data_IF_379219902232
#
_entry.id   IF_379219902232
#
_cell.length_a   1.000
_cell.length_b   1.000
_cell.length_c   1.000
_cell.angle_alpha   90.00
_cell.angle_beta   90.00
_cell.angle_gamma   90.00
#
_symmetry.space_group_name_H-M   'P 1'
#
loop_
_entity.id
_entity.type
_entity.pdbx_description
1 polymer ?
#
# COMPACT_ATOMS: atom_id res chain seq x y z
N UNK A 1 32.77 -33.74 5.99
CA UNK A 1 33.44 -33.02 5.30
C UNK A 1 32.36 -32.08 4.41
N UNK A 2 31.92 -31.16 4.99
CA UNK A 2 30.49 -30.61 3.95
C UNK A 2 31.41 -30.06 2.38
N UNK A 3 30.88 -30.80 1.61
CA UNK A 3 31.09 -30.03 0.01
C UNK A 3 30.54 -29.12 -0.15
N UNK A 4 30.86 -27.85 0.22
CA UNK A 4 29.98 -26.92 -0.24
C UNK A 4 29.14 -26.62 1.28
N UNK A 5 28.11 -26.50 0.33
CA UNK A 5 26.76 -26.19 1.25
C UNK A 5 25.83 -27.61 1.70
N UNK A 6 26.44 -28.90 1.07
CA UNK A 6 25.87 -29.75 1.51
C UNK A 6 26.10 -30.50 2.55
N UNK A 7 24.83 -30.71 3.30
CA UNK A 7 25.32 -30.86 4.51
C UNK A 7 25.22 -32.81 4.66
N UNK A 8 26.51 -33.00 5.75
CA UNK A 8 26.95 -34.44 5.71
C UNK A 8 26.09 -35.54 5.88
N UNK A 9 25.12 -34.92 6.70
CA UNK A 9 24.18 -35.87 7.36
C UNK A 9 22.87 -36.37 5.36
N UNK A 10 23.03 -35.94 4.43
CA UNK A 10 21.95 -36.14 3.59
C UNK A 10 22.19 -37.82 2.53
N UNK A 11 20.65 -37.92 3.18
CA UNK A 11 21.07 -39.84 2.69
C UNK A 11 19.87 -40.24 1.65
N UNK A 12 19.75 -39.48 0.93
CA UNK A 12 19.00 -39.89 -0.62
C UNK A 12 19.82 -39.52 -1.92
N UNK A 13 19.79 -41.00 -2.08
CA UNK A 13 20.55 -41.90 -3.28
C UNK A 13 20.89 -41.11 -4.29
N UNK A 14 21.38 -39.84 -4.95
CA UNK A 14 21.14 -39.57 -6.03
C UNK A 14 22.75 -38.92 -6.51
N UNK A 15 22.45 -38.19 -7.92
CA UNK A 15 23.82 -37.19 -8.29
C UNK A 15 22.94 -35.89 -7.65
N UNK A 16 24.19 -35.49 -7.05
CA UNK A 16 24.06 -33.80 -6.13
C UNK A 16 25.35 -33.06 -6.70
N UNK A 17 24.90 -31.70 -7.24
CA UNK A 17 25.68 -31.10 -7.71
C UNK A 17 25.91 -29.70 -6.80
N UNK A 18 27.25 -29.15 -6.33
CA UNK A 18 26.76 -28.05 -6.02
C UNK A 18 27.93 -27.18 -6.73
N UNK A 19 27.14 -25.75 -7.11
CA UNK A 19 28.33 -24.93 -7.93
C UNK A 19 28.46 -23.43 -7.60
N UNK A 20 29.37 -23.46 -7.50
CA UNK A 20 30.34 -22.36 -6.68
C UNK A 20 29.96 -21.23 -8.24
N UNK A 21 29.39 -20.07 -7.94
CA UNK A 21 29.10 -19.22 -8.75
C UNK A 21 30.22 -17.93 -8.30
N UNK A 22 31.16 -18.24 -7.40
CA UNK A 22 32.06 -16.68 -6.86
C UNK A 22 33.00 -16.35 -8.37
N UNK A 23 33.28 -17.18 -9.24
CA UNK A 23 34.14 -16.76 -10.65
C UNK A 23 33.49 -17.38 -11.27
N UNK A 24 31.79 -17.39 -11.58
CA UNK A 24 31.66 -17.88 -12.85
C UNK A 24 31.30 -17.10 -14.41
N UNK A 25 31.09 -15.39 -13.79
CA UNK A 25 30.87 -14.52 -14.70
C UNK A 25 31.81 -13.52 -14.99
N UNK A 26 31.94 -13.55 -16.07
CA UNK A 26 32.94 -12.30 -16.76
C UNK A 26 32.07 -11.34 -17.57
N UNK A 27 31.16 -11.90 -17.80
CA UNK A 27 29.37 -10.84 -17.78
C UNK A 27 28.37 -11.54 -18.03
N UNK A 28 27.25 -10.62 -16.96
CA UNK A 28 26.19 -11.73 -16.72
C UNK A 28 25.13 -11.20 -17.76
N UNK A 29 24.45 -12.50 -18.35
CA UNK A 29 23.14 -11.89 -19.09
C UNK A 29 22.50 -11.46 -18.82
N UNK A 30 21.64 -10.59 -19.02
CA UNK A 30 20.81 -9.58 -18.46
C UNK A 30 19.59 -10.54 -17.80
N UNK A 31 19.50 -10.66 -16.25
CA UNK A 31 18.82 -11.41 -15.25
C UNK A 31 17.65 -10.82 -16.10
N UNK A 32 16.71 -11.77 -16.23
CA UNK A 32 15.29 -11.50 -16.12
C UNK A 32 14.31 -10.74 -14.91
N UNK A 33 14.45 -9.71 -14.98
CA UNK A 33 13.66 -9.36 -13.29
C UNK A 33 12.42 -9.48 -13.41
N UNK A 34 11.53 -10.06 -12.26
CA UNK A 34 10.28 -10.54 -12.26
C UNK A 34 10.23 -9.41 -10.91
N UNK A 35 9.32 -8.43 -10.83
CA UNK A 35 8.36 -8.33 -9.11
C UNK A 35 7.32 -8.73 -9.44
N UNK A 36 7.02 -8.67 -8.17
CA UNK A 36 5.42 -8.99 -7.07
C UNK A 36 5.33 -8.12 -6.25
N UNK A 37 4.42 -7.15 -6.55
CA UNK A 37 3.45 -6.07 -5.46
C UNK A 37 2.83 -7.09 -4.77
N UNK A 38 3.11 -7.35 -3.21
CA UNK A 38 1.97 -7.32 -2.55
C UNK A 38 1.05 -6.46 -1.64
N UNK A 39 -0.17 -7.05 -1.02
CA UNK A 39 -0.42 -5.78 -0.63
C UNK A 39 -2.32 -6.31 -0.36
N UNK A 40 -2.89 -5.44 0.25
CA UNK A 40 -4.42 -5.63 0.73
C UNK A 40 -5.05 -5.37 -0.50
N UNK A 41 -5.85 -6.04 -0.77
CA UNK A 41 -7.40 -5.66 -1.79
C UNK A 41 -8.31 -5.24 -1.13
N UNK A 42 -8.81 -4.47 -1.75
CA UNK A 42 -10.44 -3.86 -1.49
C UNK A 42 -11.36 -5.09 -1.72
N UNK A 43 -12.26 -5.06 -0.86
CA UNK A 43 -13.63 -6.54 -1.47
C UNK A 43 -14.42 -6.49 -2.83
N UNK A 44 -14.45 -4.69 -2.97
CA UNK A 44 -15.15 -4.53 -4.20
C UNK A 44 -13.74 -5.50 -5.56
N UNK A 45 -12.08 -5.63 -5.26
CA UNK A 45 -11.53 -6.65 -6.69
C UNK A 45 -12.23 -7.94 -6.43
N UNK A 46 -12.03 -7.96 -8.20
CA UNK A 46 -12.42 -9.69 -8.11
C UNK A 46 -11.41 -10.58 -7.94
N UNK A 47 -10.11 -10.12 -7.99
CA UNK A 47 -8.86 -11.05 -7.72
C UNK A 47 -9.27 -11.69 -6.37
N UNK A 48 -9.14 -13.35 -6.40
CA UNK A 48 -9.37 -14.22 -5.34
C UNK A 48 -7.71 -13.79 -4.49
N UNK A 49 -8.10 -13.65 -3.37
CA UNK A 49 -6.65 -13.40 -2.11
C UNK A 49 -5.66 -14.91 -2.49
N UNK A 50 -5.01 -14.34 -2.08
CA UNK A 50 -3.18 -14.94 -2.05
C UNK A 50 -3.45 -15.66 -3.26
N UNK A 51 -3.60 -15.26 -5.01
CA UNK A 51 -3.23 -15.49 -6.06
C UNK A 51 -2.78 -14.32 -6.83
N UNK A 52 -1.63 -15.06 -7.36
CA UNK A 52 -0.81 -14.19 -7.92
C UNK A 52 -1.70 -13.42 -9.25
N UNK A 53 -1.09 -12.98 -10.05
CA UNK A 53 -2.13 -12.20 -11.48
C UNK A 53 -0.77 -11.47 -12.18
N UNK A 54 -0.67 -11.40 -13.42
CA UNK A 54 0.02 -10.44 -14.25
C UNK A 54 -0.53 -8.86 -14.19
N UNK A 55 0.27 -8.64 -14.36
CA UNK A 55 -0.46 -6.80 -14.18
C UNK A 55 0.30 -6.12 -15.76
N UNK A 56 -0.13 -5.70 -16.44
CA UNK A 56 -0.27 -5.06 -17.65
C UNK A 56 -0.53 -3.78 -17.59
N UNK A 57 -1.82 -3.57 -17.12
CA UNK A 57 -1.67 -1.82 -17.33
C UNK A 57 -2.72 -1.66 -16.00
N UNK A 58 -2.45 -0.33 -15.26
CA UNK A 58 -3.00 0.71 -14.22
C UNK A 58 -4.36 -0.26 -14.17
N UNK A 59 -5.45 -0.23 -15.26
CA UNK A 59 -6.77 -0.35 -15.18
C UNK A 59 -7.18 -2.11 -14.93
N UNK A 60 -6.27 -2.93 -15.42
CA UNK A 60 -6.00 -4.18 -14.74
C UNK A 60 -5.69 -4.29 -13.52
N UNK A 61 -5.14 -3.43 -12.21
CA UNK A 61 -4.96 -3.78 -11.17
C UNK A 61 -5.73 -2.98 -10.22
N UNK A 62 -6.72 -2.25 -10.84
CA UNK A 62 -8.11 -1.65 -10.42
C UNK A 62 -8.92 -2.40 -9.98
N UNK A 63 -9.23 -3.28 -11.35
CA UNK A 63 -10.14 -3.74 -11.48
C UNK A 63 -10.13 -4.83 -10.72
N UNK A 64 -8.58 -5.74 -10.71
CA UNK A 64 -8.39 -6.98 -10.09
C UNK A 64 -8.52 -6.60 -8.28
N UNK A 65 -7.63 -6.01 -7.62
CA UNK A 65 -7.68 -5.54 -6.59
C UNK A 65 -8.57 -3.93 -5.98
N UNK A 66 -9.56 -3.55 -6.82
CA UNK A 66 -10.34 -2.84 -6.73
C UNK A 66 -9.61 -1.40 -5.93
N UNK A 67 -10.16 0.00 -7.03
CA UNK A 67 -10.25 1.32 -6.74
C UNK A 67 -9.88 2.15 -5.53
N UNK A 68 -8.83 2.39 -5.34
CA UNK A 68 -8.79 3.26 -3.93
C UNK A 68 -8.10 1.86 -3.07
N UNK A 69 -8.00 0.79 -3.36
CA UNK A 69 -7.16 -0.36 -2.26
C UNK A 69 -5.58 -0.12 -2.18
N UNK A 70 -4.88 -0.34 -1.23
CA UNK A 70 -3.59 -0.31 -0.79
C UNK A 70 -2.64 -0.73 -2.02
N UNK A 71 -3.04 -2.06 -2.54
CA UNK A 71 -2.20 -2.80 -4.00
C UNK A 71 -2.76 -2.15 -5.43
N UNK A 72 -3.71 -1.68 -5.61
CA UNK A 72 -3.96 -0.90 -6.89
C UNK A 72 -2.89 0.08 -6.61
N UNK A 73 -2.86 1.37 -5.73
CA UNK A 73 -2.08 2.57 -5.81
C UNK A 73 -0.72 2.49 -6.24
N UNK A 74 -0.47 0.93 -4.84
CA UNK A 74 1.00 0.63 -5.10
C UNK A 74 1.70 0.05 -6.41
N UNK A 75 0.72 -0.67 -7.16
CA UNK A 75 1.27 -1.03 -8.52
C UNK A 75 1.00 0.19 -9.44
N UNK A 76 0.31 0.55 -9.27
CA UNK A 76 -0.01 2.00 -10.23
C UNK A 76 1.32 3.07 -10.04
N UNK A 77 1.45 3.33 -8.82
CA UNK A 77 3.18 3.97 -8.05
C UNK A 77 4.62 3.12 -8.90
N UNK A 78 3.95 2.00 -8.74
CA UNK A 78 5.51 1.29 -9.26
C UNK A 78 5.40 0.95 -10.52
N UNK A 79 4.20 1.41 -11.67
CA UNK A 79 4.30 1.77 -12.96
C UNK A 79 4.63 2.54 -13.75
N UNK A 80 4.16 3.67 -12.72
CA UNK A 80 4.58 5.18 -13.16
C UNK A 80 6.06 5.35 -13.10
N UNK A 81 7.04 4.74 -12.25
CA UNK A 81 8.60 4.51 -12.37
C UNK A 81 8.89 3.62 -12.74
N UNK A 82 8.88 2.61 -13.52
CA UNK A 82 9.01 1.54 -13.93
C UNK A 82 7.97 0.70 -14.96
N UNK A 83 7.89 0.98 -16.19
CA UNK A 83 6.70 0.60 -17.32
C UNK A 83 7.36 -1.01 -17.82
N UNK A 84 8.46 -1.29 -17.98
CA UNK A 84 8.96 -2.31 -18.81
C UNK A 84 9.35 -3.78 -18.08
N UNK A 85 9.82 -3.85 -16.64
CA UNK A 85 10.18 -4.70 -15.85
C UNK A 85 8.56 -5.73 -15.45
N UNK A 86 8.88 -7.58 -15.94
CA UNK A 86 7.64 -7.77 -15.33
C UNK A 86 7.02 -7.58 -14.47
N UNK A 87 5.57 -7.35 -14.35
CA UNK A 87 5.12 -7.19 -13.07
C UNK A 87 4.08 -8.12 -12.45
N UNK A 88 3.97 -8.76 -11.70
CA UNK A 88 2.97 -9.47 -10.84
C UNK A 88 2.47 -8.92 -9.66
N UNK A 89 1.41 -8.61 -9.11
CA UNK A 89 0.53 -8.51 -8.33
C UNK A 89 -0.30 -9.95 -6.96
N UNK A 90 -0.10 -10.03 -5.85
CA UNK A 90 -0.85 -10.85 -5.12
C UNK A 90 -1.70 -10.12 -3.79
N UNK A 91 -3.14 -9.88 -4.26
CA UNK A 91 -3.72 -9.46 -3.35
C UNK A 91 -3.98 -10.21 -2.05
N UNK A 92 -4.03 -9.52 -0.98
CA UNK A 92 -4.28 -10.07 0.39
C UNK A 92 -5.80 -9.65 1.31
N UNK A 93 -6.60 -10.79 1.70
CA UNK A 93 -7.84 -9.95 1.97
C UNK A 93 -7.12 -8.68 3.36
N UNK A 94 -8.21 -8.15 3.58
CA UNK A 94 -8.42 -7.21 5.03
C UNK A 94 -8.18 -8.19 6.21
N UNK A 95 -7.60 -7.19 7.11
CA UNK A 95 -7.14 -7.95 8.39
C UNK A 95 -8.07 -7.97 9.10
N UNK A 96 -8.99 -9.03 9.30
CA UNK A 96 -10.42 -9.59 10.27
C UNK A 96 -10.22 -8.56 11.48
N UNK A 97 -9.48 -9.03 12.33
CA UNK A 97 -9.50 -8.88 13.13
C UNK A 97 -8.79 -7.04 13.84
N UNK A 98 -8.50 -6.57 12.23
CA UNK A 98 -7.79 -5.11 12.71
C UNK A 98 -8.99 -4.27 12.73
N UNK A 99 -8.22 -2.94 12.62
CA UNK A 99 -8.69 -1.44 12.63
C UNK A 99 -8.10 -0.57 11.37
N UNK A 100 -9.19 0.07 11.05
CA UNK A 100 -8.80 1.50 10.36
C UNK A 100 -8.48 2.33 10.30
N UNK A 101 -7.45 3.20 10.09
CA UNK A 101 -6.68 4.09 11.30
C UNK A 101 -8.10 5.00 10.23
N UNK A 102 -8.02 6.03 10.89
CA UNK A 102 -8.89 7.23 11.37
C UNK A 102 -8.07 8.76 11.17
N UNK A 103 -8.78 9.76 10.54
CA UNK A 103 -8.49 10.95 11.07
C UNK A 103 -9.78 11.86 10.88
N UNK A 104 -9.76 12.60 11.19
CA UNK A 104 -11.00 14.08 11.75
C UNK A 104 -10.79 15.45 11.47
N UNK A 105 -11.17 16.28 10.38
CA UNK A 105 -11.43 17.12 9.96
C UNK A 105 -12.57 17.87 10.70
N UNK A 106 -12.42 18.68 11.59
CA UNK A 106 -13.15 19.75 12.23
C UNK A 106 -13.49 21.00 11.32
N UNK A 107 -14.58 20.91 10.89
CA UNK A 107 -14.82 22.47 10.14
C UNK A 107 -15.86 23.40 10.78
N UNK A 108 -15.42 24.79 10.76
CA UNK A 108 -15.88 26.27 11.37
C UNK A 108 -16.21 27.62 10.02
N UNK A 109 -17.86 27.62 9.90
CA UNK A 109 -18.52 28.60 9.31
C UNK A 109 -18.87 29.36 10.00
N UNK A 110 -19.86 30.08 9.98
CA UNK A 110 -20.09 29.79 8.07
C UNK A 110 -19.13 30.71 7.18
N UNK A 111 -19.42 30.32 5.87
CA UNK A 111 -18.09 31.26 5.17
C UNK A 111 -18.70 32.32 4.62
N UNK A 112 -17.82 33.81 5.20
CA UNK A 112 -17.78 35.27 4.93
C UNK A 112 -18.03 35.27 3.33
N UNK A 113 -17.35 34.89 2.71
CA UNK A 113 -16.72 34.76 0.88
C UNK A 113 -16.88 33.50 -0.02
N UNK A 114 -16.97 33.44 -1.11
CA UNK A 114 -17.38 32.23 -1.84
C UNK A 114 -15.27 31.88 -2.02
N UNK A 115 -15.30 30.96 -2.39
CA UNK A 115 -14.09 30.34 -2.68
C UNK A 115 -13.22 28.92 -2.84
N UNK A 116 -12.50 28.13 -2.31
CA UNK A 116 -11.94 26.78 -3.28
C UNK A 116 -11.24 26.64 -2.24
N UNK A 117 -11.88 25.42 -1.02
CA UNK A 117 -10.97 24.96 -0.21
C UNK A 117 -10.12 23.61 -0.43
N UNK A 118 -8.71 23.72 -0.77
CA UNK A 118 -7.61 22.67 -1.07
C UNK A 118 -7.95 21.82 -0.30
N UNK A 119 -7.96 20.61 -0.25
CA UNK A 119 -7.38 18.96 0.85
C UNK A 119 -6.32 18.22 -0.18
N UNK A 120 -4.95 18.41 0.73
CA UNK A 120 -4.63 17.32 -0.45
C UNK A 120 -4.44 16.05 1.11
N UNK A 121 -5.08 14.93 -0.01
CA UNK A 121 -4.90 13.26 0.86
C UNK A 121 -4.14 12.24 0.38
N UNK A 122 -3.28 12.27 1.02
CA UNK A 122 -2.25 10.83 0.31
C UNK A 122 -1.53 11.53 -0.46
N UNK A 123 -1.22 12.91 -1.13
CA UNK A 123 -0.82 13.28 -2.00
C UNK A 123 -1.59 13.30 -3.40
N UNK A 124 -3.11 13.35 -2.86
CA UNK A 124 -3.65 13.19 -4.04
C UNK A 124 -4.55 15.27 -3.68
N UNK A 125 -5.11 16.02 -4.35
CA UNK A 125 -5.14 16.79 -4.34
C UNK A 125 -7.25 16.84 -4.50
N UNK A 126 -7.68 17.64 -3.68
CA UNK A 126 -8.95 17.10 -3.63
C UNK A 126 -9.56 18.83 -3.15
N UNK A 127 -10.21 19.65 -4.53
CA UNK A 127 -10.82 20.70 -4.31
C UNK A 127 -12.25 20.58 -4.27
N UNK A 128 -12.42 21.46 -3.24
CA UNK A 128 -13.68 21.42 -2.58
C UNK A 128 -14.27 23.14 -2.70
N UNK A 129 -15.81 23.16 -3.77
CA UNK A 129 -16.00 24.76 -3.80
C UNK A 129 -16.88 25.16 -3.21
N UNK A 130 -17.00 25.72 -2.26
CA UNK A 130 -17.50 26.58 -1.11
C UNK A 130 -18.05 27.89 -1.56
N UNK A 131 -19.56 28.22 -1.41
CA UNK A 131 -20.52 29.87 -1.57
C UNK A 131 -20.06 30.39 -0.76
N UNK A 132 -20.65 31.74 -0.69
CA UNK A 132 -20.99 32.80 0.49
C UNK A 132 -21.73 32.07 1.23
N UNK A 133 -21.95 31.91 2.69
CA UNK A 133 -23.22 32.01 3.39
C UNK A 133 -22.98 30.12 3.56
N UNK A 134 -22.14 29.38 3.32
CA UNK A 134 -22.12 28.15 3.61
C UNK A 134 -22.19 27.94 4.53
N UNK A 135 -22.59 26.95 5.42
CA UNK A 135 -22.61 26.22 6.78
C UNK A 135 -21.72 25.42 6.82
N UNK A 136 -20.83 25.04 8.60
CA UNK A 136 -19.42 24.37 8.06
C UNK A 136 -20.44 22.82 7.94
N UNK A 137 -21.76 22.41 8.05
CA UNK A 137 -22.65 21.06 7.58
C UNK A 137 -22.55 21.31 6.13
N UNK A 138 -22.76 22.08 5.48
CA UNK A 138 -22.62 21.85 3.93
C UNK A 138 -21.30 22.11 3.77
N UNK A 139 -20.31 22.77 3.98
CA UNK A 139 -19.03 22.21 3.59
C UNK A 139 -18.41 20.91 3.69
N UNK A 140 -18.83 20.30 5.07
CA UNK A 140 -18.83 19.06 5.42
C UNK A 140 -19.51 18.49 4.73
N UNK A 141 -20.56 18.09 4.02
CA UNK A 141 -21.06 17.31 2.90
C UNK A 141 -20.37 17.49 1.48
N UNK A 142 -19.49 19.22 1.34
CA UNK A 142 -19.02 18.97 -0.12
C UNK A 142 -18.17 18.34 -0.14
N UNK A 143 -17.03 18.37 1.00
CA UNK A 143 -15.90 17.58 1.27
C UNK A 143 -16.27 16.04 1.09
N UNK A 144 -17.09 15.73 1.69
CA UNK A 144 -17.06 13.97 1.47
C UNK A 144 -17.42 13.44 -0.01
N UNK A 145 -18.16 14.38 -0.40
CA UNK A 145 -18.66 13.96 -1.68
C UNK A 145 -17.84 14.05 -3.02
N UNK A 146 -16.38 15.11 -2.62
CA UNK A 146 -15.61 15.76 -3.20
C UNK A 146 -14.19 14.42 -3.28
N UNK A 147 -13.95 14.35 -1.67
CA UNK A 147 -12.95 13.20 -1.78
C UNK A 147 -13.65 11.40 -2.07
N UNK A 148 -14.48 11.16 -1.11
CA UNK A 148 -15.34 9.76 -2.14
C UNK A 148 -15.55 9.50 -3.68
N UNK A 149 -15.46 11.01 -4.42
CA UNK A 149 -14.97 10.85 -5.88
C UNK A 149 -13.80 10.64 -6.47
N UNK A 150 -12.82 10.58 -5.40
CA UNK A 150 -11.19 10.45 -5.81
C UNK A 150 -10.90 9.09 -4.98
N UNK A 151 -10.93 8.03 -5.27
CA UNK A 151 -10.43 6.83 -4.80
C UNK A 151 -8.96 6.92 -4.60
N UNK A 152 -8.25 7.23 -5.42
CA UNK A 152 -6.59 7.88 -5.36
C UNK A 152 -6.32 7.82 -3.87
N UNK A 153 -7.30 9.18 -3.32
CA UNK A 153 -7.24 9.02 -2.03
C UNK A 153 -6.51 8.65 -0.89
N UNK A 154 -7.53 6.88 -1.15
CA UNK A 154 -7.35 5.81 -0.48
C UNK A 154 -7.93 5.82 0.71
N UNK A 155 -8.71 6.80 1.13
CA UNK A 155 -9.39 7.03 2.29
C UNK A 155 -11.04 7.29 1.98
N UNK A 156 -12.12 6.93 2.64
CA UNK A 156 -13.63 7.15 2.71
C UNK A 156 -13.60 7.69 3.89
N UNK A 157 -14.67 9.02 2.95
CA UNK A 157 -14.88 10.45 4.11
C UNK A 157 -16.56 10.00 4.37
N UNK A 158 -16.70 10.02 5.70
CA UNK A 158 -17.88 10.13 5.99
C UNK A 158 -18.34 11.28 7.53
N UNK A 159 -19.43 12.06 7.57
CA UNK A 159 -19.70 12.18 8.99
C UNK A 159 -19.24 11.65 10.25
N UNK A 160 -18.90 12.06 11.10
CA UNK A 160 -18.56 11.59 12.58
C UNK A 160 -19.79 11.44 12.96
N UNK A 161 -20.22 10.09 13.85
CA UNK A 161 -21.33 10.00 14.53
C UNK A 161 -21.64 10.83 15.41
N UNK A 162 -22.79 11.45 15.58
CA UNK A 162 -23.48 13.00 16.02
C UNK A 162 -23.09 13.87 16.29
N UNK A 163 -22.32 13.93 14.69
CA UNK A 163 -21.45 15.70 14.48
C UNK A 163 -22.29 15.79 13.01
N UNK A 164 -22.69 16.84 12.64
CA UNK A 164 -22.90 17.70 11.35
C UNK A 164 -21.24 18.50 10.27
N UNK A 165 -20.68 18.71 11.18
CA UNK A 165 -19.91 20.03 10.88
C UNK A 165 -17.99 19.15 11.35
N UNK A 166 -18.09 17.95 11.63
CA UNK A 166 -16.82 16.93 11.68
C UNK A 166 -17.08 15.67 10.48
N UNK A 167 -16.05 15.74 9.64
CA UNK A 167 -15.36 14.68 8.80
C UNK A 167 -14.65 14.02 9.28
N UNK A 168 -15.06 12.39 9.29
CA UNK A 168 -14.21 11.52 9.65
C UNK A 168 -13.49 10.96 8.54
N UNK A 169 -12.00 11.26 7.79
CA UNK A 169 -11.68 9.59 6.78
C UNK A 169 -11.04 9.03 7.60
N UNK A 170 -10.97 7.81 7.04
CA UNK A 170 -10.80 6.36 7.47
C UNK A 170 -10.31 6.03 6.34
N UNK A 171 -9.34 5.30 6.36
CA UNK A 171 -8.23 4.27 5.55
C UNK A 171 -9.01 3.46 4.94
N UNK A 172 -8.84 2.76 3.52
CA UNK A 172 -9.58 1.78 2.84
C UNK A 172 -9.10 0.22 3.35
N UNK A 173 -8.25 0.08 4.03
CA UNK A 173 -7.70 -1.33 4.48
C UNK A 173 -7.51 -0.59 6.46
N UNK A 174 -7.37 -2.26 6.96
CA UNK A 174 -7.09 -2.33 8.42
C UNK A 174 -5.72 -2.68 8.41
N UNK A 175 -5.35 -1.73 9.53
CA UNK A 175 -4.40 -1.97 9.73
C UNK A 175 -3.20 -1.35 10.32
N UNK A 176 -2.22 -1.20 10.79
CA UNK A 176 -0.93 -0.22 11.31
C UNK A 176 -0.68 0.65 10.44
N UNK A 177 -0.43 0.34 8.98
CA UNK A 177 0.13 0.40 7.75
C UNK A 177 -0.81 2.09 7.52
N UNK A 178 -2.33 2.40 7.81
CA UNK A 178 -2.81 2.84 7.75
C UNK A 178 -2.35 4.50 8.34
N UNK A 179 -1.80 4.68 9.45
CA UNK A 179 -1.37 5.36 10.16
C UNK A 179 -0.53 6.37 9.73
N UNK A 180 0.57 6.17 8.82
CA UNK A 180 1.43 6.76 8.05
C UNK A 180 0.62 7.83 7.25
N UNK A 181 -0.72 7.67 6.77
CA UNK A 181 -1.34 8.43 5.99
C UNK A 181 -1.11 9.98 6.90
N UNK A 182 -1.62 11.04 5.58
CA UNK A 182 -0.87 12.33 5.61
C UNK A 182 -2.73 12.88 5.09
N UNK A 183 -3.42 13.99 5.61
CA UNK A 183 -4.03 15.03 5.26
C UNK A 183 -3.56 16.48 5.70
N UNK A 184 -3.79 17.53 4.86
CA UNK A 184 -3.40 18.42 4.42
C UNK A 184 -4.28 19.36 4.19
N UNK A 185 -4.33 21.04 4.75
CA UNK A 185 -5.22 22.05 4.25
C UNK A 185 -4.10 22.91 3.65
N UNK A 186 -4.19 23.50 2.00
CA UNK A 186 -3.88 24.26 1.64
C UNK A 186 -2.17 24.38 1.61
N UNK A 187 -1.86 22.84 0.50
CA UNK A 187 -0.67 22.63 0.91
C UNK A 187 0.59 23.54 -0.29
N UNK A 188 0.06 24.07 -1.16
CA UNK A 188 0.32 24.79 -2.24
C UNK A 188 0.72 26.11 -2.01
N UNK A 189 1.66 26.98 -2.71
CA UNK A 189 2.10 28.11 -3.09
C UNK A 189 0.31 28.65 -3.29
N UNK A 190 -0.03 29.82 -2.54
CA UNK A 190 -1.63 30.74 -3.26
C UNK A 190 -2.65 29.97 -2.51
N UNK A 191 -2.85 28.86 -2.15
CA UNK A 191 -4.08 28.14 -1.86
C UNK A 191 -4.28 28.67 -0.60
N UNK A 192 -5.71 28.95 -0.15
CA UNK A 192 -5.99 29.72 0.98
C UNK A 192 -7.76 29.50 1.37
N UNK A 193 -7.87 29.21 2.28
CA UNK A 193 -9.83 28.84 2.67
C UNK A 193 -10.12 30.29 2.36
N UNK A 194 -11.42 29.73 1.88
CA UNK A 194 -12.37 30.78 1.68
C UNK A 194 -12.50 31.21 3.32
N UNK A 195 -12.64 32.61 3.52
CA UNK A 195 -12.72 33.78 4.38
C UNK A 195 -13.95 33.06 5.44
N UNK A 196 -13.81 33.52 6.73
CA UNK A 196 -14.90 32.72 8.06
C UNK A 196 -14.82 31.28 8.42
N UNK A 197 -14.08 30.45 6.60
CA UNK A 197 -13.76 29.09 6.94
C UNK A 197 -12.59 28.23 7.35
N UNK A 198 -12.54 27.78 8.96
CA UNK A 198 -11.00 26.83 9.07
C UNK A 198 -11.73 25.35 9.53
N UNK A 199 -10.40 24.57 8.68
CA UNK A 199 -10.64 23.03 8.97
C UNK A 199 -9.29 22.61 9.84
N UNK A 200 -9.67 22.32 11.06
CA UNK A 200 -8.42 21.70 12.28
C UNK A 200 -8.75 19.69 11.69
N UNK A 201 -7.58 19.68 11.28
CA UNK A 201 -7.31 18.22 10.53
C UNK A 201 -6.13 17.38 11.82
N UNK A 202 -6.61 16.08 11.94
CA UNK A 202 -5.63 15.61 12.90
C UNK A 202 -5.15 14.49 12.36
N UNK A 203 -3.85 14.11 12.49
CA UNK A 203 -3.28 12.68 12.21
C UNK A 203 -3.86 11.35 11.91
N UNK A 204 -3.57 11.13 10.97
CA UNK A 204 -4.42 9.49 11.23
C UNK A 204 -4.11 8.77 12.35
N UNK A 205 -4.41 7.69 12.76
CA UNK A 205 -4.77 6.73 14.25
C UNK A 205 -5.52 6.13 14.26
N UNK A 206 -4.82 4.34 14.91
CA UNK A 206 -5.86 3.53 15.34
C UNK A 206 -6.14 2.56 14.61
N UNK A 207 -4.91 2.55 13.65
CA UNK A 207 -4.82 1.55 12.65
C UNK A 207 -3.80 0.37 13.17
N UNK A 208 -4.85 -1.16 13.40
CA UNK A 208 -4.38 -1.98 14.28
C UNK A 208 -4.37 -3.21 13.24
N UNK A 209 -3.36 -4.01 13.88
CA UNK A 209 -3.43 -5.47 13.05
C UNK A 209 -2.15 -5.44 11.87
N UNK A 210 -1.60 -6.60 12.23
CA UNK A 210 -0.58 -7.37 11.49
C UNK A 210 -0.93 -8.52 10.03
N UNK A 211 -0.95 -8.45 9.34
CA UNK A 211 -1.28 -9.32 7.98
C UNK A 211 -0.28 -10.48 8.61
N UNK A 212 -1.33 -11.74 7.99
CA UNK A 212 -0.58 -13.52 7.63
C UNK A 212 0.57 -13.27 6.81
N UNK A 213 1.44 -12.76 6.91
CA UNK A 213 2.66 -12.93 5.86
C UNK A 213 2.96 -14.47 5.85
N UNK A 214 2.74 -15.63 6.55
CA UNK A 214 3.34 -16.63 6.23
C UNK A 214 2.26 -17.67 5.44
N UNK A 215 0.73 -16.73 5.02
CA UNK A 215 -0.07 -17.27 4.30
C UNK A 215 0.38 -16.54 2.55
N UNK A 216 1.25 -15.82 2.42
CA UNK A 216 1.62 -15.08 1.52
C UNK A 216 2.76 -16.00 1.14
N UNK A 217 3.48 -16.36 1.96
CA UNK A 217 5.10 -16.86 1.85
C UNK A 217 4.16 -18.28 1.22
N UNK A 218 3.80 -19.30 1.68
CA UNK A 218 2.85 -20.28 0.86
C UNK A 218 2.52 -20.33 0.06
N UNK A 219 2.16 -18.81 -0.26
CA UNK A 219 1.24 -18.80 -1.89
C UNK A 219 2.40 -18.38 -2.80
N UNK A 220 3.26 -17.83 -2.62
CA UNK A 220 4.39 -17.59 -3.68
C UNK A 220 5.19 -18.94 -4.22
N UNK A 221 5.03 -19.89 -3.57
CA UNK A 221 5.81 -21.20 -3.70
C UNK A 221 6.82 -21.29 -4.44
N UNK A 222 7.22 -22.19 -5.43
CA UNK A 222 8.89 -21.98 -6.19
C UNK A 222 8.70 -20.66 -7.32
N UNK A 223 7.67 -20.24 -7.26
CA UNK A 223 7.82 -18.96 -8.39
C UNK A 223 9.47 -18.04 -7.89
N UNK A 224 9.55 -18.04 -9.28
CA UNK A 224 10.89 -17.21 -9.19
C UNK A 224 10.50 -15.64 -9.46
N UNK A 225 10.05 -14.58 -8.03
CA UNK A 225 10.40 -13.54 -8.30
C UNK A 225 11.62 -12.29 -7.82
N UNK A 226 11.93 -11.89 -8.42
CA UNK A 226 13.26 -11.39 -8.51
C UNK A 226 13.19 -10.05 -7.22
N UNK A 227 12.38 -9.21 -6.92
CA UNK A 227 12.03 -8.01 -6.10
C UNK A 227 10.52 -8.32 -5.68
N UNK A 228 10.70 -8.31 -4.40
CA UNK A 228 9.15 -8.52 -3.44
C UNK A 228 8.91 -7.33 -3.62
N UNK A 229 7.72 -6.79 -3.67
CA UNK A 229 7.49 -5.29 -3.21
C UNK A 229 6.48 -5.62 -1.79
N UNK A 230 6.34 -5.47 -0.71
CA UNK A 230 4.81 -5.19 0.41
C UNK A 230 5.20 -3.83 1.34
N UNK A 231 3.90 -3.41 2.20
CA UNK A 231 4.21 -2.29 2.88
C UNK A 231 4.33 -2.44 4.44
N UNK A 232 4.64 -3.62 4.28
CA UNK A 232 4.65 -4.04 6.13
C UNK A 232 5.79 -4.08 6.95
N UNK A 233 6.29 -3.21 7.90
CA UNK A 233 7.36 -3.13 8.11
C UNK A 233 7.62 -3.51 9.92
N UNK A 234 6.39 -3.81 10.45
CA UNK A 234 6.22 -4.62 11.29
C UNK A 234 7.07 -5.80 11.81
N UNK A 235 7.53 -6.26 12.83
CA UNK A 235 8.82 -7.12 13.23
C UNK A 235 8.64 -8.37 13.14
N UNK A 236 6.65 -8.73 12.98
CA UNK A 236 6.75 -10.17 12.77
C UNK A 236 6.40 -10.62 11.17
N UNK A 237 5.83 -9.71 10.11
CA UNK A 237 5.81 -9.37 8.99
C UNK A 237 7.61 -9.47 8.53
N UNK A 238 8.40 -9.00 8.73
CA UNK A 238 10.15 -8.67 8.28
C UNK A 238 10.49 -10.08 8.63
N UNK A 239 10.13 -10.54 10.32
CA UNK A 239 11.00 -11.72 10.65
C UNK A 239 10.53 -13.39 9.66
N UNK A 240 9.12 -13.22 9.42
CA UNK A 240 8.20 -13.99 8.09
C UNK A 240 9.35 -13.89 7.51
N UNK A 241 8.98 -12.74 6.52
CA UNK A 241 9.56 -12.51 5.00
C UNK A 241 11.40 -13.06 4.62
N UNK A 242 11.98 -12.52 5.96
CA UNK A 242 13.34 -12.66 5.72
C UNK A 242 13.76 -13.97 5.77
N UNK A 243 13.00 -15.15 7.03
CA UNK A 243 13.04 -16.56 7.04
C UNK A 243 12.77 -16.88 5.74
N UNK A 244 11.85 -16.87 4.91
CA UNK A 244 11.86 -17.71 3.60
C UNK A 244 12.88 -16.86 2.58
N UNK A 245 13.41 -15.68 2.43
CA UNK A 245 14.34 -15.43 1.88
C UNK A 245 15.58 -15.79 2.10
N UNK A 246 16.19 -16.34 3.05
CA UNK A 246 17.21 -17.11 3.37
C UNK A 246 17.12 -18.21 2.42
N UNK A 247 15.33 -19.17 2.84
CA UNK A 247 15.46 -20.48 2.40
C UNK A 247 15.56 -20.72 0.93
N UNK A 248 14.59 -19.05 0.06
CA UNK A 248 15.31 -19.09 -1.52
C UNK A 248 16.37 -18.73 -1.68
N UNK A 249 17.68 -18.05 -1.01
CA UNK A 249 18.61 -17.82 -1.04
C UNK A 249 19.65 -19.09 -1.14
N UNK A 250 19.59 -20.33 -0.26
CA UNK A 250 19.66 -21.32 -0.07
C UNK A 250 19.63 -22.33 -1.15
N UNK A 251 21.10 -22.95 -1.07
CA UNK A 251 21.23 -24.21 -2.06
C UNK A 251 20.21 -25.36 -2.70
N UNK A 252 18.87 -25.43 -1.87
CA UNK A 252 17.92 -26.33 -2.61
C UNK A 252 17.08 -25.23 -3.20
N UNK A 253 16.66 -24.42 -2.71
CA UNK A 253 15.83 -23.42 -3.73
C UNK A 253 16.54 -22.57 -5.07
N UNK A 254 17.73 -21.89 -4.38
CA UNK A 254 17.94 -21.21 -5.36
C UNK A 254 17.80 -20.36 -6.77
N UNK A 255 16.63 -19.43 -5.88
CA UNK A 255 15.69 -18.08 -6.64
C UNK A 255 15.97 -16.64 -5.41
N UNK A 256 16.53 -16.08 -5.71
CA UNK A 256 16.92 -15.50 -4.41
C UNK A 256 16.08 -14.19 -5.13
N UNK A 257 15.82 -13.30 -4.04
CA UNK A 257 14.65 -12.17 -4.66
C UNK A 257 15.47 -10.78 -3.04
N UNK A 258 15.00 -9.61 -4.05
CA UNK A 258 15.65 -8.80 -3.05
C UNK A 258 13.64 -8.31 -2.23
N UNK A 259 13.69 -7.65 -1.31
CA UNK A 259 12.64 -7.08 -0.62
C UNK A 259 12.78 -5.87 -0.52
N UNK A 260 11.52 -5.08 -1.11
CA UNK A 260 11.19 -3.58 -1.08
C UNK A 260 10.33 -3.21 0.09
N UNK A 261 10.60 -2.79 1.32
CA UNK A 261 9.59 -2.16 2.05
C UNK A 261 9.51 -0.60 2.40
N UNK A 262 8.55 0.13 2.39
CA UNK A 262 8.44 1.45 2.63
C UNK A 262 8.73 1.37 4.25
N UNK A 263 9.77 2.49 4.78
CA UNK A 263 9.50 2.72 6.40
C UNK A 263 8.73 4.38 6.66
N UNK A 264 8.20 4.01 8.07
CA UNK A 264 7.08 5.50 8.15
C UNK A 264 8.30 6.25 8.36
N UNK A 265 8.21 7.39 7.68
CA UNK A 265 8.91 8.68 7.60
C UNK A 265 7.95 9.52 9.21
N UNK A 266 8.52 9.14 10.39
CA UNK A 266 7.95 10.31 11.34
C UNK A 266 9.04 11.57 11.41
N UNK A 267 8.26 12.39 10.94
CA UNK A 267 9.02 13.41 10.76
C UNK A 267 7.94 14.74 11.77
#
# INVERSE_FOLDING_TARGET
>A
MSLGNIPDDFRVPLVIIDIDNSQALDSAPAQSRKIIVIGQQSATGTAAALTSNRITSDGTAEQLYGKGSMLAEMVKTLRKGNAYTELWAMGMADIAAGNAAKAELAITGPATDAGTLALLVNGVSVQVGVAADDTADTIATAIIAAVNKLPATQVTAALKAASTSVVTLTANWKGATGNGMDARLNYYPGEQSPAGVKVAITGFTGGTGTPDISAVVAALGDDWYTDIVFPYNDTQSLNTIRDELLERWGPLKMIEAQLWTAGDHSR
#
